data_IF_513592331397
#
_entry.id   IF_513592331397
#
_cell.length_a   1.000
_cell.length_b   1.000
_cell.length_c   1.000
_cell.angle_alpha   90.00
_cell.angle_beta   90.00
_cell.angle_gamma   90.00
#
_symmetry.space_group_name_H-M   'P 1'
#
loop_
_entity.id
_entity.type
_entity.pdbx_description
1 polymer ?
#
# COMPACT_ATOMS: atom_id res chain seq x y z
N UNK A 1 43.78 17.02 49.10
CA UNK A 1 42.62 16.80 48.58
C UNK A 1 42.64 16.96 47.25
N UNK A 2 41.92 16.07 46.75
CA UNK A 2 41.99 15.54 45.11
C UNK A 2 41.29 16.21 44.49
N UNK A 3 41.65 17.34 43.57
CA UNK A 3 41.53 17.81 42.45
C UNK A 3 40.96 16.94 41.11
N UNK A 4 39.81 16.13 41.39
CA UNK A 4 39.68 15.44 40.03
C UNK A 4 38.67 16.61 38.96
N UNK A 5 39.88 16.72 38.13
CA UNK A 5 39.32 17.25 36.75
C UNK A 5 38.18 16.44 36.44
N UNK A 6 37.03 16.49 36.14
CA UNK A 6 35.85 16.24 35.54
C UNK A 6 36.06 16.81 34.10
N UNK A 7 36.84 16.57 32.70
CA UNK A 7 36.56 16.80 31.93
C UNK A 7 34.94 15.96 31.52
N UNK A 8 34.26 16.81 31.25
CA UNK A 8 32.96 16.43 30.33
C UNK A 8 33.20 16.18 29.32
N UNK A 9 33.51 15.07 28.79
CA UNK A 9 34.07 14.94 26.96
C UNK A 9 32.79 15.37 26.57
N UNK A 10 32.95 17.17 25.44
CA UNK A 10 31.92 17.48 25.04
C UNK A 10 31.55 16.30 24.18
N UNK A 11 30.79 15.46 23.69
CA UNK A 11 30.50 14.45 22.91
C UNK A 11 30.58 15.12 21.53
N UNK A 12 30.92 14.57 20.46
CA UNK A 12 30.87 15.04 18.98
C UNK A 12 29.16 15.60 18.61
N UNK A 13 28.78 16.97 18.58
CA UNK A 13 27.49 17.20 18.15
C UNK A 13 26.80 16.49 16.42
N UNK A 14 25.60 16.39 16.63
CA UNK A 14 25.56 16.24 15.42
C UNK A 14 25.23 17.34 13.99
N UNK A 15 26.20 16.96 13.06
CA UNK A 15 26.42 18.21 11.82
C UNK A 15 25.21 18.08 10.74
N UNK A 16 24.80 19.03 11.31
CA UNK A 16 23.30 19.53 10.38
C UNK A 16 23.57 20.25 9.39
N UNK A 17 24.82 20.53 9.02
CA UNK A 17 25.49 21.24 7.83
C UNK A 17 25.53 20.32 6.69
N UNK A 18 26.48 19.11 7.26
CA UNK A 18 26.88 17.29 6.76
C UNK A 18 25.31 17.24 6.38
N UNK A 19 23.96 16.97 7.14
CA UNK A 19 22.89 16.59 6.71
C UNK A 19 22.77 17.30 5.42
N UNK A 20 22.49 18.61 5.13
CA UNK A 20 21.94 19.42 4.64
C UNK A 20 22.39 18.90 2.93
N UNK A 21 23.64 18.79 3.21
CA UNK A 21 24.98 18.80 2.38
C UNK A 21 24.30 17.21 1.07
N UNK A 22 24.45 16.17 2.39
CA UNK A 22 24.34 15.21 1.92
C UNK A 22 22.74 14.93 1.35
N UNK A 23 21.96 15.42 1.73
CA UNK A 23 20.07 15.20 1.41
C UNK A 23 20.15 16.01 -0.18
N UNK A 24 20.18 17.11 -0.11
CA UNK A 24 20.24 17.77 -1.23
C UNK A 24 21.25 17.66 -2.20
N UNK A 25 22.37 17.72 -2.34
CA UNK A 25 23.32 17.35 -3.17
C UNK A 25 23.83 16.17 -3.32
N UNK A 26 22.67 15.22 -2.55
CA UNK A 26 22.90 13.78 -2.95
C UNK A 26 24.24 13.15 -2.87
N UNK A 27 25.13 14.05 -1.61
CA UNK A 27 26.13 12.81 -1.57
C UNK A 27 26.45 11.26 -0.73
N UNK A 28 26.43 10.70 -1.22
CA UNK A 28 26.27 9.25 -0.61
C UNK A 28 26.98 9.25 0.77
N UNK A 29 28.91 9.72 0.32
CA UNK A 29 29.69 9.47 1.54
C UNK A 29 29.41 9.85 2.48
N UNK A 30 29.00 11.55 2.46
CA UNK A 30 28.20 12.25 3.81
C UNK A 30 27.39 12.26 4.14
N UNK A 31 26.47 10.99 3.51
CA UNK A 31 25.22 10.83 4.39
C UNK A 31 25.69 9.77 4.85
N UNK A 32 26.21 8.48 4.55
CA UNK A 32 26.79 7.62 5.28
C UNK A 32 27.56 7.94 6.16
N UNK A 33 28.72 8.75 6.51
CA UNK A 33 28.73 9.15 7.54
C UNK A 33 28.20 10.06 8.75
N UNK A 34 27.12 10.40 8.65
CA UNK A 34 26.08 10.47 9.65
C UNK A 34 25.99 9.44 10.26
N UNK A 35 25.73 7.99 9.90
CA UNK A 35 25.61 6.76 10.72
C UNK A 35 26.11 5.89 11.49
N UNK A 36 26.02 5.58 12.56
CA UNK A 36 27.01 4.27 12.91
C UNK A 36 27.02 3.36 12.26
N UNK A 37 28.25 2.29 12.91
CA UNK A 37 28.22 1.10 11.42
C UNK A 37 27.28 0.24 12.19
N UNK A 38 26.50 0.67 13.51
CA UNK A 38 25.60 -0.75 13.69
C UNK A 38 24.18 0.17 13.63
N UNK A 39 23.96 1.35 12.66
CA UNK A 39 22.85 2.20 12.71
C UNK A 39 21.53 1.29 11.99
N UNK A 40 20.38 1.41 12.59
CA UNK A 40 19.31 0.94 11.84
C UNK A 40 18.36 1.89 11.10
N UNK A 41 17.79 1.53 9.94
CA UNK A 41 17.07 2.60 9.71
C UNK A 41 15.79 1.87 9.36
N UNK A 42 14.62 2.72 9.90
CA UNK A 42 13.38 2.39 9.91
C UNK A 42 12.34 2.81 8.83
N UNK A 43 11.64 2.11 7.85
CA UNK A 43 10.71 3.18 6.84
C UNK A 43 9.45 2.86 7.33
N UNK A 44 8.53 4.04 7.27
CA UNK A 44 6.72 3.48 7.26
C UNK A 44 6.38 4.44 6.13
N UNK A 45 5.72 3.38 4.94
CA UNK A 45 5.64 3.87 3.49
C UNK A 45 4.00 3.61 3.12
N UNK A 46 3.68 4.01 1.82
CA UNK A 46 2.84 3.36 1.40
C UNK A 46 3.05 1.48 1.04
N UNK A 47 4.44 1.57 0.81
CA UNK A 47 5.19 -0.07 0.16
C UNK A 47 4.99 -0.98 1.57
N UNK A 48 5.50 -0.39 2.47
CA UNK A 48 5.77 -1.11 4.11
C UNK A 48 5.04 -0.07 5.32
N UNK A 49 4.11 -0.81 6.03
CA UNK A 49 3.22 -0.48 6.68
C UNK A 49 3.60 -0.37 8.11
N UNK A 50 3.11 0.37 8.94
CA UNK A 50 3.65 0.24 10.27
C UNK A 50 3.66 -1.23 10.93
N UNK A 51 2.38 -2.36 10.25
CA UNK A 51 2.68 -3.76 10.47
C UNK A 51 3.87 -4.61 9.92
N UNK A 52 4.31 -3.55 9.30
CA UNK A 52 5.16 -4.65 8.72
C UNK A 52 6.25 -3.53 8.01
N UNK A 53 7.20 -2.51 8.29
CA UNK A 53 7.77 -1.68 8.19
C UNK A 53 9.24 -2.22 7.53
N UNK A 54 9.49 -1.30 6.44
CA UNK A 54 11.39 -1.90 6.17
C UNK A 54 12.01 -1.74 7.47
N UNK A 55 12.99 -2.39 7.63
CA UNK A 55 13.89 -2.29 8.12
C UNK A 55 15.41 -2.60 8.01
N UNK A 56 16.55 -1.62 7.84
CA UNK A 56 17.80 -1.68 7.49
C UNK A 56 18.15 -1.15 8.11
N UNK A 57 19.82 -2.48 8.48
CA UNK A 57 20.76 -2.70 9.68
C UNK A 57 22.23 -2.06 8.94
N UNK A 58 22.91 -1.54 9.66
CA UNK A 58 23.93 -0.99 9.04
C UNK A 58 24.00 -0.44 8.18
N UNK A 59 25.63 -0.06 7.74
CA UNK A 59 26.07 1.11 6.55
C UNK A 59 25.73 0.82 5.18
N UNK A 60 25.77 -0.43 5.17
CA UNK A 60 25.86 -1.48 3.64
C UNK A 60 24.36 -1.55 3.37
N UNK A 61 23.59 -1.43 4.27
CA UNK A 61 22.31 -1.72 3.89
C UNK A 61 21.77 -0.57 3.51
N UNK A 62 21.70 0.77 4.68
CA UNK A 62 21.37 1.88 4.42
C UNK A 62 21.95 2.78 3.39
N UNK A 63 23.41 2.05 2.32
CA UNK A 63 23.98 2.87 1.75
C UNK A 63 23.42 2.34 0.18
N UNK A 64 22.50 1.01 -0.17
CA UNK A 64 22.33 0.32 -0.88
C UNK A 64 20.80 1.44 -1.41
N UNK A 65 20.17 1.60 0.05
CA UNK A 65 18.95 2.30 -0.63
C UNK A 65 19.23 3.64 -0.95
N UNK A 66 20.28 4.45 -0.35
CA UNK A 66 20.82 5.84 -0.49
C UNK A 66 20.73 6.19 -1.99
N UNK A 67 21.93 5.05 -2.52
CA UNK A 67 22.06 4.96 -3.70
C UNK A 67 21.12 4.53 -4.43
N UNK A 68 20.30 3.76 -4.57
CA UNK A 68 19.18 3.86 -5.60
C UNK A 68 18.24 5.25 -5.83
N UNK A 69 17.91 5.58 -3.96
CA UNK A 69 16.98 7.11 -3.78
C UNK A 69 18.07 8.19 -4.87
N UNK A 70 19.10 8.66 -4.34
CA UNK A 70 19.99 9.38 -4.58
C UNK A 70 19.99 8.95 -6.50
N UNK A 71 20.23 7.73 -7.14
CA UNK A 71 20.02 7.75 -8.57
C UNK A 71 18.69 7.94 -8.97
N UNK A 72 17.73 8.36 -8.66
CA UNK A 72 16.05 8.53 -9.02
C UNK A 72 16.22 9.93 -9.40
N UNK A 73 15.54 10.24 -10.93
CA UNK A 73 15.78 11.95 -10.84
C UNK A 73 14.33 12.36 -10.34
N UNK A 74 14.74 12.80 -9.17
CA UNK A 74 14.33 13.70 -7.60
C UNK A 74 15.27 14.38 -7.32
N UNK A 75 14.48 15.53 -6.63
CA UNK A 75 15.19 16.61 -5.73
C UNK A 75 14.26 16.44 -4.42
N UNK A 76 15.74 16.64 -3.85
CA UNK A 76 15.81 16.47 -2.11
C UNK A 76 15.37 17.81 -1.43
N UNK A 77 15.05 18.22 -0.75
CA UNK A 77 14.81 19.52 -0.09
C UNK A 77 14.80 19.37 1.44
N UNK A 78 15.82 19.47 2.30
CA UNK A 78 15.77 19.42 4.04
C UNK A 78 14.94 20.85 4.75
N UNK A 79 13.98 20.66 5.10
CA UNK A 79 13.25 21.55 5.91
C UNK A 79 13.55 21.31 7.61
N UNK A 80 13.08 22.25 8.59
CA UNK A 80 13.23 22.19 10.04
C UNK A 80 13.60 21.21 10.63
N UNK A 81 14.65 21.30 10.94
CA UNK A 81 16.10 20.43 11.33
C UNK A 81 15.55 21.15 12.85
N UNK A 82 15.66 20.12 13.65
CA UNK A 82 15.94 20.18 15.35
C UNK A 82 16.31 19.40 15.86
N UNK A 83 17.69 20.03 16.55
CA UNK A 83 18.49 18.73 17.24
C UNK A 83 18.12 19.16 18.66
N UNK A 84 18.25 18.76 19.66
CA UNK A 84 17.77 18.51 20.80
C UNK A 84 18.44 16.80 21.83
N UNK A 85 19.88 17.49 22.33
CA UNK A 85 20.46 16.48 23.08
C UNK A 85 20.92 15.26 21.92
N UNK A 86 20.65 13.95 22.28
CA UNK A 86 20.91 12.72 21.68
C UNK A 86 19.87 12.60 20.49
N UNK A 87 19.01 13.73 20.14
CA UNK A 87 18.08 13.67 19.14
C UNK A 87 18.32 14.58 17.71
N UNK A 88 17.73 14.19 16.48
CA UNK A 88 17.62 14.72 15.56
C UNK A 88 16.03 14.38 15.05
N UNK A 89 15.36 15.79 14.66
CA UNK A 89 14.24 15.46 13.94
C UNK A 89 14.21 16.39 12.43
N UNK A 90 13.76 16.34 11.25
CA UNK A 90 14.29 16.68 10.31
C UNK A 90 12.52 16.60 9.41
N UNK A 91 12.78 17.53 8.61
CA UNK A 91 11.19 17.39 7.40
C UNK A 91 12.40 17.01 5.97
N UNK A 92 11.74 16.42 5.01
CA UNK A 92 12.34 16.16 3.76
C UNK A 92 10.72 16.38 2.79
N UNK A 93 11.55 17.43 1.65
CA UNK A 93 10.17 17.17 0.68
C UNK A 93 10.94 16.86 -0.42
N UNK A 94 10.45 16.30 -1.46
CA UNK A 94 10.95 15.28 -2.13
C UNK A 94 9.87 15.35 -3.49
N UNK A 95 10.86 15.59 -4.75
CA UNK A 95 9.42 16.00 -6.14
C UNK A 95 10.26 15.20 -7.49
N UNK A 96 9.15 14.30 -7.93
CA UNK A 96 10.00 13.36 -9.03
C UNK A 96 9.98 14.34 -9.88
N UNK A 97 10.38 14.00 -11.24
CA UNK A 97 10.29 14.33 -12.71
C UNK A 97 9.16 14.99 -13.22
N UNK A 98 8.33 13.93 -12.60
CA UNK A 98 7.11 13.90 -13.15
C UNK A 98 5.79 14.99 -12.40
N UNK A 99 6.35 15.96 -10.67
CA UNK A 99 6.32 16.21 -10.18
C UNK A 99 5.39 15.82 -9.10
N UNK A 100 5.38 14.63 -9.29
CA UNK A 100 4.95 13.62 -7.80
C UNK A 100 5.48 13.99 -6.20
N UNK A 101 5.29 14.55 -5.68
CA UNK A 101 5.55 14.83 -4.19
C UNK A 101 5.38 13.68 -3.04
N UNK A 102 6.70 13.98 -1.95
CA UNK A 102 6.81 12.77 -1.05
C UNK A 102 7.05 13.76 0.25
N UNK A 103 6.92 14.04 1.43
CA UNK A 103 7.07 14.72 2.07
C UNK A 103 7.47 13.44 3.78
N UNK A 104 8.95 13.45 3.71
CA UNK A 104 9.30 12.95 5.03
C UNK A 104 9.49 13.24 6.21
N UNK A 105 9.14 12.85 7.62
CA UNK A 105 9.37 13.16 8.58
C UNK A 105 10.48 11.94 9.29
N UNK A 106 11.83 12.71 9.63
CA UNK A 106 12.64 12.34 10.64
C UNK A 106 13.01 11.86 11.66
N UNK A 107 12.74 11.20 12.86
CA UNK A 107 13.29 11.07 14.00
C UNK A 107 14.11 9.78 14.02
N UNK A 108 15.19 10.69 15.11
CA UNK A 108 17.06 10.17 15.23
C UNK A 108 17.71 9.99 16.58
N UNK A 109 17.83 8.96 16.41
CA UNK A 109 18.77 8.80 18.17
C UNK A 109 19.94 8.50 17.67
N UNK A 110 20.71 9.46 18.20
CA UNK A 110 22.06 9.87 18.11
C UNK A 110 23.06 9.46 19.13
N UNK A 111 24.03 8.55 18.95
CA UNK A 111 25.31 8.21 19.72
C UNK A 111 26.52 8.94 19.02
N UNK A 112 27.25 9.86 19.61
CA UNK A 112 28.28 10.79 19.84
C UNK A 112 27.93 11.41 18.40
N UNK A 113 27.13 11.85 18.07
CA UNK A 113 26.46 12.88 17.22
C UNK A 113 26.19 11.79 15.70
N UNK A 114 26.55 10.73 16.01
CA UNK A 114 25.91 9.68 14.85
C UNK A 114 24.61 9.00 15.04
N UNK A 115 24.01 9.09 13.79
CA UNK A 115 22.64 8.50 13.38
C UNK A 115 22.39 7.15 14.17
N UNK A 116 22.10 6.39 15.41
CA UNK A 116 22.10 5.31 15.70
C UNK A 116 20.65 4.21 15.05
N UNK A 117 19.41 5.17 15.58
CA UNK A 117 18.54 4.85 14.64
C UNK A 117 17.83 5.78 14.28
N UNK A 118 17.17 5.74 13.32
CA UNK A 118 16.20 6.33 12.61
C UNK A 118 14.49 5.71 11.84
N UNK A 119 14.25 6.43 12.82
CA UNK A 119 12.43 6.40 11.84
C UNK A 119 12.26 7.53 10.81
N UNK A 120 11.60 6.87 9.93
CA UNK A 120 11.39 8.01 8.66
C UNK A 120 9.96 7.58 8.39
N UNK A 121 8.97 8.33 7.82
CA UNK A 121 7.36 8.42 7.93
C UNK A 121 7.33 9.14 6.70
N UNK A 122 6.95 8.81 5.32
CA UNK A 122 6.62 9.26 4.31
C UNK A 122 5.38 9.27 3.81
N UNK A 123 4.98 10.57 3.39
CA UNK A 123 3.50 10.55 2.96
C UNK A 123 3.86 10.97 1.49
N UNK A 124 3.19 10.40 0.48
CA UNK A 124 3.17 10.55 -0.97
C UNK A 124 1.94 11.13 -1.82
N UNK A 125 2.04 12.37 -2.81
CA UNK A 125 1.10 12.15 -3.55
C UNK A 125 0.26 11.27 -4.13
N UNK A 126 -1.12 10.76 -4.24
CA UNK A 126 -1.57 9.97 -4.63
C UNK A 126 -1.52 9.79 -6.14
N UNK A 127 -0.33 9.49 -6.31
CA UNK A 127 -0.26 9.10 -8.33
C UNK A 127 -1.17 7.86 -8.25
N UNK A 128 -2.18 7.81 -8.94
CA UNK A 128 -3.04 7.05 -9.37
C UNK A 128 -2.43 7.24 -10.98
N UNK A 129 -1.63 5.96 -11.08
CA UNK A 129 -0.77 5.64 -12.12
C UNK A 129 -1.71 5.11 -13.19
N UNK A 130 -2.72 4.65 -13.09
CA UNK A 130 -3.80 3.91 -14.01
C UNK A 130 -5.34 4.47 -13.77
N UNK A 131 -5.19 5.58 -14.38
CA UNK A 131 -6.43 6.47 -14.39
C UNK A 131 -8.11 6.26 -15.11
N UNK A 132 -8.07 5.01 -16.21
CA UNK A 132 -8.93 4.60 -16.92
C UNK A 132 -8.33 2.83 -17.44
N UNK A 133 -9.78 2.20 -17.43
CA UNK A 133 -9.57 1.08 -17.74
C UNK A 133 -10.21 1.05 -18.85
N UNK A 134 -10.74 -0.45 -19.83
CA UNK A 134 -11.58 -1.10 -20.44
C UNK A 134 -11.89 -2.32 -20.23
N UNK A 135 -13.15 -3.28 -20.11
CA UNK A 135 -13.42 -4.34 -19.24
C UNK A 135 -13.49 -4.83 -21.62
N UNK A 136 -13.42 -4.09 -22.26
CA UNK A 136 -12.92 -4.80 -24.03
C UNK A 136 -11.40 -5.22 -23.42
N UNK A 137 -10.71 -4.80 -22.49
CA UNK A 137 -9.07 -5.46 -22.61
C UNK A 137 -9.21 -5.87 -21.17
N UNK A 138 -9.57 -6.29 -20.75
CA UNK A 138 -9.11 -6.35 -18.73
C UNK A 138 -7.89 -6.88 -18.85
N UNK A 139 -7.37 -6.90 -17.43
CA UNK A 139 -6.16 -7.08 -17.48
C UNK A 139 -6.24 -8.64 -16.79
N UNK A 140 -7.22 -9.61 -16.20
CA UNK A 140 -7.06 -10.78 -15.89
C UNK A 140 -8.25 -11.31 -16.13
N UNK A 141 -8.77 -12.16 -17.17
CA UNK A 141 -9.78 -13.04 -17.38
C UNK A 141 -9.72 -14.43 -17.06
N UNK A 142 -10.82 -14.92 -15.72
CA UNK A 142 -10.80 -16.43 -15.47
C UNK A 142 -12.00 -16.57 -15.89
N UNK A 143 -12.08 -18.25 -16.45
CA UNK A 143 -12.76 -19.00 -16.87
C UNK A 143 -13.66 -20.27 -16.43
N UNK A 144 -14.78 -20.46 -15.89
CA UNK A 144 -15.34 -21.56 -15.29
C UNK A 144 -16.52 -21.77 -15.90
N UNK A 145 -17.14 -23.00 -15.67
CA UNK A 145 -17.93 -23.99 -16.40
C UNK A 145 -19.49 -22.65 -16.47
N UNK A 146 -19.86 -22.68 -17.61
CA UNK A 146 -20.92 -21.89 -17.58
C UNK A 146 -21.08 -20.02 -17.06
N UNK A 147 -19.72 -19.86 -17.16
CA UNK A 147 -19.42 -18.26 -16.51
C UNK A 147 -17.90 -17.97 -16.90
N UNK A 148 -17.71 -16.76 -16.61
CA UNK A 148 -16.33 -15.75 -16.76
C UNK A 148 -16.15 -14.26 -15.88
N UNK A 149 -15.42 -14.29 -15.41
CA UNK A 149 -14.90 -13.00 -14.35
C UNK A 149 -13.78 -12.16 -15.10
N UNK A 150 -13.85 -11.03 -15.70
CA UNK A 150 -12.92 -10.21 -15.86
C UNK A 150 -13.15 -9.34 -15.28
N UNK A 151 -11.28 -9.02 -15.13
CA UNK A 151 -11.11 -8.13 -14.18
C UNK A 151 -10.03 -6.80 -14.38
N UNK A 152 -10.34 -6.00 -14.07
CA UNK A 152 -9.53 -4.14 -13.84
C UNK A 152 -8.99 -3.72 -12.57
N UNK A 153 -7.75 -4.13 -12.34
CA UNK A 153 -6.91 -3.35 -11.20
C UNK A 153 -6.71 -1.64 -11.49
N UNK A 154 -7.32 -1.05 -11.00
CA UNK A 154 -7.18 0.73 -10.39
C UNK A 154 -6.48 0.64 -9.48
N UNK A 155 -5.66 1.58 -9.09
CA UNK A 155 -5.13 2.48 -7.86
C UNK A 155 -6.04 2.10 -6.40
N UNK A 156 -7.14 2.54 -6.44
CA UNK A 156 -8.14 2.79 -5.28
C UNK A 156 -9.13 1.30 -5.77
N UNK A 157 -8.53 0.14 -6.06
CA UNK A 157 -9.47 -1.64 -5.97
C UNK A 157 -9.51 -1.95 -7.38
N UNK A 158 -9.75 -3.21 -7.10
CA UNK A 158 -10.28 -3.87 -7.92
C UNK A 158 -12.01 -4.05 -8.57
N UNK A 159 -12.05 -3.97 -9.78
CA UNK A 159 -13.72 -4.49 -10.53
C UNK A 159 -13.63 -5.01 -10.94
N UNK A 160 -14.39 -6.01 -10.88
CA UNK A 160 -14.77 -7.53 -11.73
C UNK A 160 -16.56 -7.19 -12.16
N UNK A 161 -16.40 -7.98 -13.41
CA UNK A 161 -17.24 -8.31 -14.25
C UNK A 161 -17.62 -9.75 -14.72
N UNK A 162 -18.68 -9.85 -13.94
CA UNK A 162 -19.09 -11.15 -14.08
C UNK A 162 -20.26 -11.64 -15.30
N UNK A 163 -20.02 -12.48 -15.92
CA UNK A 163 -20.78 -13.16 -17.23
C UNK A 163 -20.95 -14.22 -17.30
N UNK A 164 -22.53 -14.73 -16.61
CA UNK A 164 -22.86 -15.82 -15.93
C UNK A 164 -23.64 -16.19 -17.10
N UNK A 165 -24.05 -17.81 -17.54
CA UNK A 165 -24.90 -17.92 -18.54
C UNK A 165 -25.83 -19.15 -18.18
N UNK A 166 -27.19 -18.93 -18.57
CA UNK A 166 -28.16 -19.61 -18.21
C UNK A 166 -27.62 -21.43 -17.93
N UNK A 167 -28.50 -21.66 -16.58
CA UNK A 167 -27.90 -23.12 -15.92
C UNK A 167 -26.70 -22.89 -15.27
N UNK A 168 -25.89 -21.87 -15.55
CA UNK A 168 -24.61 -21.59 -14.30
C UNK A 168 -25.12 -21.41 -12.72
N UNK A 169 -24.41 -22.02 -11.81
CA UNK A 169 -24.76 -22.18 -10.20
C UNK A 169 -23.43 -22.44 -9.71
N UNK A 170 -23.22 -21.50 -8.58
CA UNK A 170 -21.81 -21.12 -7.77
C UNK A 170 -21.88 -22.74 -7.49
N UNK A 171 -22.47 -23.55 -6.82
CA UNK A 171 -22.17 -24.62 -6.23
C UNK A 171 -22.08 -25.65 -7.08
N UNK A 172 -22.24 -25.89 -8.28
CA UNK A 172 -21.85 -26.43 -9.46
C UNK A 172 -20.26 -26.49 -9.84
N UNK A 173 -20.38 -25.20 -10.29
CA UNK A 173 -19.64 -24.26 -11.54
C UNK A 173 -18.28 -23.82 -10.76
N UNK A 174 -18.21 -23.10 -10.05
CA UNK A 174 -17.31 -22.70 -9.01
C UNK A 174 -16.83 -22.95 -7.89
N UNK A 175 -17.69 -24.30 -6.65
CA UNK A 175 -17.45 -25.09 -5.95
C UNK A 175 -16.30 -25.68 -6.07
N UNK A 176 -16.33 -26.59 -7.05
CA UNK A 176 -15.41 -27.26 -7.46
C UNK A 176 -13.78 -26.70 -7.13
N UNK A 177 -13.66 -25.53 -7.82
CA UNK A 177 -12.48 -24.83 -7.74
C UNK A 177 -12.30 -24.10 -5.96
N UNK A 178 -13.44 -23.49 -6.06
CA UNK A 178 -13.14 -23.09 -4.31
C UNK A 178 -13.71 -23.35 -3.28
N UNK A 179 -13.03 -24.73 -3.20
CA UNK A 179 -12.90 -25.93 -1.87
C UNK A 179 -14.17 -25.82 -0.89
N UNK A 180 -15.47 -25.07 -0.93
CA UNK A 180 -16.06 -24.49 -0.09
C UNK A 180 -17.63 -24.85 -0.41
N UNK A 181 -17.96 -25.15 0.83
CA UNK A 181 -19.73 -25.61 0.73
C UNK A 181 -20.66 -24.12 -0.25
N UNK A 182 -20.23 -23.38 0.57
CA UNK A 182 -20.64 -22.03 -0.04
C UNK A 182 -19.66 -21.15 -0.65
N UNK A 183 -20.07 -20.01 -1.53
CA UNK A 183 -19.08 -18.56 -1.69
C UNK A 183 -18.90 -18.17 -0.21
N UNK A 184 -17.67 -17.66 0.27
CA UNK A 184 -17.12 -17.08 0.88
C UNK A 184 -16.75 -15.66 0.88
N UNK A 185 -17.11 -15.16 -0.62
CA UNK A 185 -16.47 -13.76 -0.70
C UNK A 185 -17.75 -13.14 -0.36
N UNK A 186 -17.58 -12.01 -0.02
CA UNK A 186 -17.87 -10.90 0.03
C UNK A 186 -17.93 -9.99 -1.42
N UNK A 187 -19.44 -10.12 -1.62
CA UNK A 187 -19.91 -8.93 -3.47
C UNK A 187 -20.56 -7.71 -2.90
N UNK A 188 -20.15 -6.91 -3.28
CA UNK A 188 -20.99 -5.39 -3.30
C UNK A 188 -20.72 -5.28 -4.78
N UNK A 189 -22.31 -5.10 -5.36
CA UNK A 189 -22.34 -5.28 -6.60
C UNK A 189 -23.56 -4.49 -7.60
N UNK A 190 -23.26 -4.14 -8.47
CA UNK A 190 -24.34 -3.72 -9.30
C UNK A 190 -24.96 -4.77 -10.49
N UNK A 191 -26.33 -4.95 -10.70
CA UNK A 191 -26.77 -5.89 -11.09
C UNK A 191 -26.78 -5.50 -12.62
N UNK A 192 -26.71 -5.82 -14.23
CA UNK A 192 -26.53 -5.10 -15.54
C UNK A 192 -27.67 -5.86 -15.95
N UNK A 193 -27.41 -7.33 -16.01
CA UNK A 193 -28.30 -7.91 -16.89
C UNK A 193 -28.94 -9.83 -16.53
N UNK A 194 -30.11 -10.06 -16.74
CA UNK A 194 -30.59 -10.91 -16.58
C UNK A 194 -31.10 -11.50 -15.16
N UNK A 195 -31.35 -12.65 -14.58
CA UNK A 195 -32.06 -12.25 -12.95
C UNK A 195 -30.76 -13.76 -12.22
N UNK A 196 -30.24 -13.35 -10.95
CA UNK A 196 -29.62 -13.81 -10.34
C UNK A 196 -30.07 -13.95 -9.26
N UNK A 197 -30.43 -15.61 -8.91
CA UNK A 197 -31.05 -15.75 -7.85
C UNK A 197 -29.81 -16.01 -6.83
N UNK A 198 -29.93 -15.58 -5.58
CA UNK A 198 -28.81 -15.79 -4.75
C UNK A 198 -29.82 -16.38 -3.07
N UNK A 199 -29.06 -17.23 -2.53
CA UNK A 199 -29.58 -18.46 -1.46
C UNK A 199 -28.69 -18.43 -0.14
N UNK A 200 -29.45 -17.77 0.86
CA UNK A 200 -27.79 -17.36 1.87
C UNK A 200 -27.94 -18.86 2.84
N UNK A 201 -27.06 -19.12 3.49
CA UNK A 201 -27.20 -20.39 4.25
C UNK A 201 -28.30 -20.42 5.37
N UNK A 202 -28.64 -19.19 5.83
CA UNK A 202 -30.29 -19.90 6.56
C UNK A 202 -31.32 -20.20 5.75
N UNK A 203 -31.45 -20.65 4.51
CA UNK A 203 -31.99 -20.70 3.14
C UNK A 203 -32.82 -19.74 3.00
N UNK A 204 -32.93 -18.18 3.33
CA UNK A 204 -33.16 -17.21 2.59
C UNK A 204 -32.85 -16.92 1.31
N UNK A 205 -33.84 -16.40 0.17
CA UNK A 205 -33.43 -16.05 -0.97
C UNK A 205 -34.31 -15.16 -1.68
N UNK A 206 -33.07 -14.35 -2.64
CA UNK A 206 -33.28 -12.98 -3.30
C UNK A 206 -33.15 -13.19 -4.58
N UNK A 207 -34.07 -12.25 -5.22
CA UNK A 207 -33.30 -12.71 -7.01
C UNK A 207 -33.01 -10.93 -6.88
N UNK A 208 -31.82 -10.89 -7.50
CA UNK A 208 -31.05 -10.04 -8.09
C UNK A 208 -31.51 -9.47 -9.74
N UNK A 209 -32.08 -8.13 -10.03
CA UNK A 209 -32.69 -8.01 -11.59
C UNK A 209 -31.45 -6.66 -11.99
N UNK A 210 -31.97 -6.63 -13.35
CA UNK A 210 -31.40 -5.15 -13.35
C UNK A 210 -31.63 -4.07 -12.99
N UNK A 211 -30.53 -3.11 -12.82
CA UNK A 211 -30.77 -1.55 -12.34
C UNK A 211 -30.56 -1.69 -10.27
N UNK A 212 -30.59 -2.94 -9.65
CA UNK A 212 -30.11 -3.63 -8.33
C UNK A 212 -28.72 -3.07 -7.93
N UNK A 213 -28.31 -2.86 -6.89
CA UNK A 213 -27.65 -2.75 -6.26
C UNK A 213 -27.07 -3.92 -4.86
N UNK A 214 -26.82 -4.52 -4.74
CA UNK A 214 -26.66 -6.00 -3.93
C UNK A 214 -25.25 -5.56 -2.80
N UNK A 215 -25.76 -5.68 -1.43
CA UNK A 215 -24.40 -6.73 -0.56
C UNK A 215 -24.93 -7.98 -0.29
N UNK A 216 -24.31 -8.84 -1.24
CA UNK A 216 -24.23 -10.49 -0.56
C UNK A 216 -22.77 -11.14 0.25
N UNK A 217 -23.31 -10.78 1.86
CA UNK A 217 -22.31 -11.12 2.68
C UNK A 217 -21.64 -13.03 2.37
N UNK A 218 -20.30 -13.35 2.80
CA UNK A 218 -19.80 -14.69 3.29
C UNK A 218 -20.80 -15.59 3.32
N UNK A 219 -21.48 -17.15 2.56
CA UNK A 219 -22.18 -17.92 3.41
C UNK A 219 -23.71 -17.81 2.23
N UNK A 220 -23.22 -17.84 1.04
CA UNK A 220 -24.55 -17.83 -0.20
C UNK A 220 -23.99 -18.97 -1.00
N UNK A 221 -24.84 -19.22 -1.97
CA UNK A 221 -24.84 -20.21 -3.19
C UNK A 221 -25.73 -19.14 -4.62
N UNK A 222 -25.64 -18.64 -5.19
CA UNK A 222 -26.51 -18.27 -6.71
C UNK A 222 -26.21 -19.10 -7.47
N UNK A 223 -27.18 -18.65 -8.19
CA UNK A 223 -28.02 -19.31 -9.97
C UNK A 223 -28.59 -18.23 -10.82
N UNK A 224 -28.14 -18.49 -12.30
CA UNK A 224 -29.02 -17.71 -13.24
C UNK A 224 -30.21 -18.28 -13.25
N UNK A 225 -31.11 -17.51 -13.34
CA UNK A 225 -32.69 -17.93 -13.16
C UNK A 225 -33.03 -17.62 -14.35
N UNK A 226 -33.63 -18.14 -15.52
CA UNK A 226 -34.60 -18.12 -16.66
C UNK A 226 -33.45 -18.35 -18.00
N UNK A 227 -33.77 -18.10 -18.94
CA UNK A 227 -32.71 -18.39 -20.43
C UNK A 227 -32.06 -17.17 -20.55
N UNK A 228 -31.93 -15.78 -20.07
CA UNK A 228 -31.15 -14.35 -19.89
C UNK A 228 -29.86 -14.68 -18.85
N UNK A 229 -28.38 -14.71 -20.23
CA UNK A 229 -27.51 -14.54 -19.42
C UNK A 229 -26.90 -13.39 -18.01
N UNK A 230 -26.76 -13.32 -17.19
CA UNK A 230 -26.52 -12.45 -16.02
C UNK A 230 -25.06 -11.68 -16.47
N UNK A 231 -25.15 -10.48 -16.15
CA UNK A 231 -24.18 -9.75 -16.13
C UNK A 231 -24.00 -9.37 -15.10
N UNK A 232 -22.75 -8.91 -13.95
CA UNK A 232 -23.18 -8.07 -12.75
C UNK A 232 -21.31 -7.41 -12.63
N UNK A 233 -21.57 -6.16 -12.05
CA UNK A 233 -19.89 -5.43 -11.82
C UNK A 233 -20.19 -5.68 -10.30
N UNK A 234 -18.85 -6.19 -10.00
CA UNK A 234 -18.46 -6.42 -8.57
C UNK A 234 -17.35 -5.14 -8.01
N UNK A 235 -17.42 -4.56 -6.90
CA UNK A 235 -16.36 -4.00 -6.06
C UNK A 235 -15.49 -4.84 -5.16
N UNK A 236 -15.83 -5.69 -4.98
CA UNK A 236 -15.48 -6.17 -3.18
C UNK A 236 -13.52 -6.39 -3.25
N UNK A 237 -13.40 -4.76 -2.84
CA UNK A 237 -11.94 -3.69 -2.75
C UNK A 237 -12.57 -2.36 -2.70
N UNK A 238 -13.98 -1.64 -2.68
CA UNK A 238 -14.18 -0.54 -2.54
C UNK A 238 -14.85 -0.19 -1.73
N UNK A 239 -15.22 -1.41 -0.22
CA UNK A 239 -16.34 -1.38 0.62
C UNK A 239 -15.91 -0.54 1.98
N UNK A 240 -14.41 0.09 2.08
CA UNK A 240 -13.75 0.50 2.93
C UNK A 240 -13.50 1.98 2.66
N UNK A 241 -14.64 2.74 1.65
CA UNK A 241 -14.51 4.34 1.90
C UNK A 241 -15.72 4.87 2.79
N UNK A 242 -15.22 5.12 3.60
CA UNK A 242 -16.05 6.36 4.57
C UNK A 242 -17.03 5.70 5.81
N UNK A 243 -16.65 4.53 6.02
CA UNK A 243 -17.40 4.11 7.38
C UNK A 243 -17.03 4.38 8.49
N UNK A 244 -18.21 5.01 9.48
CA UNK A 244 -18.35 5.62 10.38
C UNK A 244 -18.03 4.45 11.40
#
# INVERSE_FOLDING_TARGET
MNTMSIMEEAGQRFDTGQLRHAVEDKDLDAMLALFTDDAEYRIISKGSPPSSPQVLHGRDEIGELMRDIFSRDLSHKLQNVVVEGDHVAFEEVCTYGDGTRVVGMSMADLVNGRIRRVTDIEAWDDVSSKHRADFAVPDETRTFDNGRLDLIHLDEGTVGMFRLEPGWRWSKDVRPIAGTELCQNEHFAFHISGTLRVQFSDGTEIDLKPGQVAHVPPGHDAWVVGDEPVSVLDWSGATHYAKK
#
